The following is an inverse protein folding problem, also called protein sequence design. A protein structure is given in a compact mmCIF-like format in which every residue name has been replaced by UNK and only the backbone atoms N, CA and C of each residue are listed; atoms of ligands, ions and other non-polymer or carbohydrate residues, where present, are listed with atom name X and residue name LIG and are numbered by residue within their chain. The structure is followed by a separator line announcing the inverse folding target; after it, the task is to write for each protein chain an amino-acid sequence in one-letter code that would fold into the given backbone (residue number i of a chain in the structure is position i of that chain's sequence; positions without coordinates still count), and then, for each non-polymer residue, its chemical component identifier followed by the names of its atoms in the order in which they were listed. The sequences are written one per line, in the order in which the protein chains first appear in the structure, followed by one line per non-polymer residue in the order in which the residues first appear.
data_IF_328588547941
#
_entry.id   IF_328588547941
#
_cell.length_a   1.000
_cell.length_b   1.000
_cell.length_c   1.000
_cell.angle_alpha   90.00
_cell.angle_beta   90.00
_cell.angle_gamma   90.00
#
_symmetry.space_group_name_H-M   'P 1'
#
loop_
_entity.id
_entity.type
_entity.pdbx_description
1 polymer ?
#
# COMPACT_ATOMS: atom_id res chain seq x y z
N UNK A 1 -7.53 -28.49 2.84
CA UNK A 1 -8.28 -27.28 3.63
C UNK A 1 -8.79 -26.57 1.92
N UNK A 2 -9.84 -25.36 2.05
CA UNK A 2 -10.33 -24.64 1.43
C UNK A 2 -9.09 -23.41 0.64
N UNK A 3 -9.14 -23.79 -0.31
CA UNK A 3 -8.21 -22.48 -0.48
C UNK A 3 -8.12 -21.02 -0.05
N UNK A 4 -7.20 -20.22 -0.13
CA UNK A 4 -7.40 -19.05 0.42
C UNK A 4 -8.19 -18.08 -0.54
N UNK A 5 -8.34 -17.23 0.50
CA UNK A 5 -9.35 -16.18 -0.27
C UNK A 5 -8.99 -14.60 -0.50
N UNK A 6 -8.80 -14.04 -2.05
CA UNK A 6 -7.92 -12.92 -1.95
C UNK A 6 -8.95 -12.08 -2.48
N UNK A 7 -9.66 -10.66 -2.05
CA UNK A 7 -10.49 -9.43 -2.50
C UNK A 7 -9.64 -8.35 -3.15
N UNK A 8 -9.61 -8.12 -4.00
CA UNK A 8 -9.06 -6.59 -4.46
C UNK A 8 -10.25 -5.72 -4.83
N UNK A 9 -10.04 -4.88 -4.31
CA UNK A 9 -11.29 -3.84 -4.36
C UNK A 9 -10.48 -2.44 -4.91
N UNK A 10 -10.86 -2.51 -6.66
CA UNK A 10 -10.18 -1.65 -7.31
C UNK A 10 -9.56 -2.61 -8.86
N UNK A 11 -9.97 -2.28 -9.36
CA UNK A 11 -9.79 -2.86 -10.90
C UNK A 11 -8.93 -2.18 -11.66
N UNK A 12 -8.56 -1.53 -11.57
CA UNK A 12 -7.68 -0.74 -12.42
C UNK A 12 -6.34 -1.36 -13.19
N UNK A 13 -5.14 -0.76 -13.16
CA UNK A 13 -3.92 -1.10 -13.19
C UNK A 13 -3.32 -1.94 -12.15
N UNK A 14 -3.32 -1.85 -10.77
CA UNK A 14 -2.58 -2.14 -9.72
C UNK A 14 -3.57 -3.42 -9.64
N UNK A 15 -5.00 -3.19 -9.46
CA UNK A 15 -5.46 -4.26 -9.18
C UNK A 15 -5.44 -5.42 -10.39
N UNK A 16 -5.42 -5.57 -11.61
CA UNK A 16 -5.25 -6.49 -12.46
C UNK A 16 -3.60 -7.08 -12.15
N UNK A 17 -2.40 -6.31 -11.55
CA UNK A 17 -1.44 -6.67 -11.40
C UNK A 17 -1.15 -8.02 -10.32
N UNK A 18 -1.79 -7.26 -8.88
CA UNK A 18 -2.20 -8.03 -7.98
C UNK A 18 -2.79 -9.38 -8.18
N UNK A 19 -3.98 -9.56 -9.07
CA UNK A 19 -4.50 -10.48 -9.39
C UNK A 19 -3.50 -11.24 -9.85
N UNK A 20 -2.63 -11.09 -10.65
CA UNK A 20 -1.79 -11.85 -11.57
C UNK A 20 -0.49 -12.47 -11.11
N UNK A 21 0.10 -12.14 -10.18
CA UNK A 21 0.95 -12.00 -9.12
C UNK A 21 0.42 -12.91 -8.58
N UNK A 22 -1.13 -12.61 -7.39
CA UNK A 22 -1.49 -13.68 -6.47
C UNK A 22 -1.56 -15.50 -6.99
N UNK A 23 -2.24 -15.20 -8.56
CA UNK A 23 -2.51 -16.63 -9.09
C UNK A 23 -1.27 -16.70 -9.72
N UNK A 24 -0.18 -16.39 -10.30
CA UNK A 24 1.29 -16.92 -10.70
C UNK A 24 1.49 -17.70 -9.61
N UNK A 25 1.73 -17.11 -7.93
CA UNK A 25 2.22 -17.44 -6.53
C UNK A 25 1.76 -18.37 -5.79
N UNK A 26 0.14 -18.79 -6.91
CA UNK A 26 -1.03 -19.65 -6.41
C UNK A 26 -1.48 -19.55 -4.64
N UNK A 27 -1.07 -18.24 -4.38
CA UNK A 27 -1.58 -17.81 -3.23
C UNK A 27 -2.93 -17.84 -2.21
N UNK A 28 -3.89 -18.00 -3.11
CA UNK A 28 -5.54 -18.16 -3.29
C UNK A 28 -6.12 -17.76 -4.15
N UNK A 29 -7.59 -18.35 -4.26
CA UNK A 29 -8.39 -18.26 -5.26
C UNK A 29 -8.84 -16.04 -5.03
N UNK A 30 -9.26 -15.59 -5.99
CA UNK A 30 -8.76 -14.06 -6.53
C UNK A 30 -10.29 -13.61 -7.13
N UNK A 31 -11.06 -12.52 -6.22
CA UNK A 31 -12.07 -11.92 -6.45
C UNK A 31 -11.81 -10.59 -6.60
N UNK A 32 -12.25 -10.25 -7.78
CA UNK A 32 -11.75 -8.50 -8.39
C UNK A 32 -13.12 -7.93 -8.09
N UNK A 33 -12.98 -7.01 -7.31
CA UNK A 33 -13.93 -5.90 -7.13
C UNK A 33 -13.72 -4.67 -7.74
N UNK A 34 -14.88 -4.16 -8.95
CA UNK A 34 -14.91 -2.70 -9.20
C UNK A 34 -16.03 -2.09 -9.24
N UNK A 35 -16.56 -0.53 -9.17
CA UNK A 35 -17.83 -0.60 -9.45
C UNK A 35 -18.36 -0.34 -11.08
N UNK A 36 -17.12 -0.03 -12.18
CA UNK A 36 -17.18 -0.40 -13.01
C UNK A 36 -17.59 -1.31 -14.02
N UNK A 37 -19.12 -1.43 -14.47
CA UNK A 37 -19.94 -2.64 -14.93
C UNK A 37 -18.82 -3.55 -16.11
N UNK A 38 -18.74 -4.62 -16.00
CA UNK A 38 -17.78 -5.15 -16.99
C UNK A 38 -16.49 -5.50 -16.87
N UNK A 39 -15.74 -4.30 -15.82
CA UNK A 39 -13.80 -4.55 -15.92
C UNK A 39 -13.85 -5.27 -15.06
N UNK A 40 -14.32 -5.42 -14.19
CA UNK A 40 -13.53 -7.07 -13.33
C UNK A 40 -13.90 -8.01 -13.78
N UNK A 41 -14.71 -8.55 -14.35
CA UNK A 41 -15.27 -9.64 -15.17
C UNK A 41 -14.61 -9.53 -16.20
N UNK A 42 -14.23 -8.93 -16.96
CA UNK A 42 -13.08 -8.80 -18.65
C UNK A 42 -11.82 -9.44 -18.08
N UNK A 43 -11.16 -8.58 -16.74
CA UNK A 43 -10.06 -9.00 -16.22
C UNK A 43 -9.71 -10.21 -15.66
N UNK A 44 -11.14 -10.29 -14.52
CA UNK A 44 -10.81 -11.68 -13.94
C UNK A 44 -10.61 -12.87 -15.54
N UNK A 45 -11.60 -12.94 -16.68
CA UNK A 45 -11.57 -13.81 -17.54
C UNK A 45 -10.74 -13.87 -17.96
N UNK A 46 -9.66 -12.93 -18.68
CA UNK A 46 -8.54 -12.87 -19.31
C UNK A 46 -7.45 -13.26 -18.64
N UNK A 47 -7.33 -13.20 -16.84
CA UNK A 47 -6.76 -13.51 -16.57
C UNK A 47 -6.84 -15.19 -16.21
N UNK A 48 -7.86 -15.67 -16.07
CA UNK A 48 -8.27 -17.02 -16.13
C UNK A 48 -7.67 -18.13 -17.33
N UNK A 49 -7.96 -17.19 -18.82
CA UNK A 49 -7.44 -17.63 -19.86
C UNK A 49 -6.27 -17.63 -19.87
N UNK A 50 -4.91 -16.73 -19.03
CA UNK A 50 -3.82 -17.49 -18.86
C UNK A 50 -3.25 -18.68 -18.16
N UNK A 51 -3.96 -19.00 -17.07
CA UNK A 51 -3.63 -20.37 -16.36
C UNK A 51 -3.46 -21.73 -17.13
N UNK A 52 -3.85 -21.84 -17.83
CA UNK A 52 -3.60 -23.32 -18.97
C UNK A 52 -2.13 -22.41 -19.21
N UNK A 53 -1.42 -21.55 -19.62
CA UNK A 53 -0.32 -21.27 -20.30
C UNK A 53 0.73 -21.41 -19.31
N UNK A 54 0.56 -20.56 -18.11
CA UNK A 54 1.26 -20.21 -17.03
C UNK A 54 1.59 -21.47 -15.77
N UNK A 55 0.47 -22.36 -16.05
CA UNK A 55 0.04 -23.57 -15.06
C UNK A 55 -0.58 -23.25 -13.81
N UNK A 56 -1.30 -22.25 -12.84
CA UNK A 56 -1.76 -22.07 -12.21
C UNK A 56 -3.39 -22.46 -12.44
N UNK A 57 -3.71 -22.76 -11.00
CA UNK A 57 -5.11 -22.93 -11.28
C UNK A 57 -5.79 -22.62 -10.22
N UNK A 58 -5.39 -21.52 -9.53
CA UNK A 58 -6.63 -20.47 -8.88
C UNK A 58 -7.67 -19.76 -9.43
N UNK A 59 -8.93 -19.94 -8.55
CA UNK A 59 -9.95 -19.20 -9.46
C UNK A 59 -10.04 -17.38 -9.36
N UNK A 60 -10.17 -17.16 -10.57
CA UNK A 60 -10.25 -15.81 -10.77
C UNK A 60 -11.86 -15.40 -11.40
N UNK A 61 -11.93 -14.32 -10.35
CA UNK A 61 -13.26 -13.96 -10.66
C UNK A 61 -13.95 -12.20 -10.35
N UNK A 62 -14.80 -11.80 -11.24
CA UNK A 62 -15.04 -10.12 -11.01
C UNK A 62 -16.08 -9.98 -10.32
N UNK A 63 -16.49 -9.02 -10.05
CA UNK A 63 -17.84 -8.72 -9.45
C UNK A 63 -18.35 -6.90 -8.93
N UNK A 64 -19.34 -6.71 -9.00
CA UNK A 64 -19.62 -5.48 -8.71
C UNK A 64 -20.32 -5.46 -7.03
N UNK A 65 -20.23 -6.30 -6.93
CA UNK A 65 -21.02 -6.80 -5.11
C UNK A 65 -20.27 -7.10 -4.37
N UNK A 66 -19.52 -6.33 -2.97
CA UNK A 66 -19.12 -6.06 -1.88
C UNK A 66 -19.88 -7.84 -1.28
N UNK A 67 -20.60 -8.68 -1.72
CA UNK A 67 -21.55 -9.82 -1.35
C UNK A 67 -20.50 -10.73 -1.24
N UNK A 68 -19.19 -10.73 -2.86
CA UNK A 68 -19.07 -11.98 -3.09
C UNK A 68 -17.34 -12.16 -2.85
N UNK A 69 -16.84 -10.71 -1.42
CA UNK A 69 -15.79 -10.79 -1.03
C UNK A 69 -15.64 -11.34 0.37
N UNK A 70 -17.35 -11.94 0.48
CA UNK A 70 -16.96 -12.38 1.75
C UNK A 70 -16.38 -14.01 2.27
N UNK A 71 -15.83 -13.53 3.18
CA UNK A 71 -14.93 -14.75 3.89
C UNK A 71 -13.83 -14.31 3.53
N UNK A 72 -12.82 -13.50 2.33
CA UNK A 72 -12.23 -12.92 2.25
C UNK A 72 -10.64 -13.63 3.60
N UNK A 73 -9.57 -13.59 3.28
CA UNK A 73 -8.76 -13.98 4.25
C UNK A 73 -7.94 -12.84 4.18
N UNK A 74 -8.02 -12.31 3.04
CA UNK A 74 -7.02 -10.73 2.33
C UNK A 74 -7.79 -9.73 1.79
N UNK A 75 -8.10 -8.31 1.92
CA UNK A 75 -8.44 -6.96 1.15
C UNK A 75 -7.22 -6.58 1.02
N UNK A 76 -7.10 -6.22 -0.68
CA UNK A 76 -5.68 -5.30 -0.93
C UNK A 76 -6.77 -4.14 -1.71
N UNK A 77 -6.79 -3.01 -1.36
CA UNK A 77 -7.85 -1.66 -1.65
C UNK A 77 -6.65 -1.09 -2.30
N UNK A 78 -7.58 -0.77 -3.75
CA UNK A 78 -6.55 0.13 -4.29
C UNK A 78 -7.26 1.42 -4.98
N UNK A 79 -8.69 1.04 -4.76
CA UNK A 79 -10.06 1.84 -5.39
C UNK A 79 -9.77 3.27 -5.17
N UNK A 80 -9.96 4.13 -5.81
CA UNK A 80 -10.35 5.60 -5.49
C UNK A 80 -9.26 6.70 -6.57
N UNK A 81 -9.44 8.00 -6.39
CA UNK A 81 -8.63 8.67 -7.81
C UNK A 81 -7.16 8.91 -7.48
N UNK A 82 -6.42 8.78 -8.91
CA UNK A 82 -5.37 9.77 -8.66
C UNK A 82 -5.59 11.46 -8.48
N UNK A 83 -4.61 12.07 -8.06
CA UNK A 83 -4.64 13.56 -8.34
C UNK A 83 -4.50 13.60 -10.09
N UNK A 84 -5.46 14.32 -10.39
CA UNK A 84 -5.40 15.08 -11.77
C UNK A 84 -5.05 16.62 -11.73
N UNK A 85 -4.90 16.56 -13.00
CA UNK A 85 -4.13 18.20 -13.04
C UNK A 85 -5.25 19.31 -12.36
N UNK A 86 -5.33 20.35 -12.18
CA UNK A 86 -6.28 21.07 -11.60
C UNK A 86 -6.87 20.75 -10.03
N UNK A 87 -6.86 19.40 -9.57
CA UNK A 87 -7.15 19.16 -8.13
C UNK A 87 -6.79 19.37 -7.48
N UNK A 88 -6.91 20.59 -6.31
CA UNK A 88 -6.52 20.47 -4.76
C UNK A 88 -6.50 19.05 -3.60
N UNK A 89 -5.14 19.54 -3.05
CA UNK A 89 -5.31 18.20 -2.43
C UNK A 89 -6.41 17.70 -1.37
N UNK A 90 -7.27 18.60 -1.10
CA UNK A 90 -8.42 18.70 -0.24
C UNK A 90 -9.53 18.06 -1.32
N UNK A 91 -9.82 18.18 -2.31
CA UNK A 91 -10.46 18.16 -3.58
C UNK A 91 -10.06 16.13 -3.23
N UNK A 92 -8.72 15.55 -3.80
CA UNK A 92 -8.52 14.53 -3.50
C UNK A 92 -8.90 14.05 -2.28
N UNK A 93 -8.90 14.41 -1.11
CA UNK A 93 -8.78 13.73 0.37
C UNK A 93 -10.24 13.62 0.34
N UNK A 94 -11.44 14.90 0.08
CA UNK A 94 -12.73 14.54 0.21
C UNK A 94 -13.22 13.41 -0.85
N UNK A 95 -12.64 13.18 -2.11
CA UNK A 95 -13.34 11.91 -2.87
C UNK A 95 -12.84 10.96 -2.54
N UNK A 96 -11.57 10.59 -1.84
CA UNK A 96 -10.78 9.40 -1.37
C UNK A 96 -11.55 9.13 0.09
N UNK A 97 -12.03 9.95 0.68
CA UNK A 97 -12.15 9.73 2.00
C UNK A 97 -13.81 9.09 2.00
N UNK A 98 -14.82 9.18 0.81
CA UNK A 98 -15.94 8.47 0.37
C UNK A 98 -15.83 7.45 -0.20
N UNK A 99 -14.28 7.33 -1.00
CA UNK A 99 -13.95 5.79 -1.14
C UNK A 99 -13.90 5.37 -0.40
N UNK A 100 -13.06 4.79 0.60
CA UNK A 100 -12.55 5.19 2.01
C UNK A 100 -13.88 4.31 2.81
N UNK A 101 -15.11 5.13 3.15
CA UNK A 101 -16.65 4.86 3.65
C UNK A 101 -16.95 3.72 3.11
N UNK A 102 -16.87 3.49 1.68
CA UNK A 102 -17.78 2.82 1.22
C UNK A 102 -17.22 1.61 0.97
N UNK A 103 -15.82 1.50 1.39
CA UNK A 103 -14.67 0.33 1.20
C UNK A 103 -14.88 -0.42 2.34
N UNK A 104 -14.56 0.37 3.38
CA UNK A 104 -14.79 0.03 5.23
C UNK A 104 -15.98 -0.66 5.41
N UNK A 105 -17.19 -0.21 4.94
CA UNK A 105 -18.53 -0.42 5.22
C UNK A 105 -18.76 -1.84 4.56
N UNK A 106 -18.07 -1.85 3.41
CA UNK A 106 -18.45 -3.28 2.36
C UNK A 106 -17.30 -4.60 2.97
N UNK A 107 -16.20 -4.04 3.86
CA UNK A 107 -15.04 -4.91 4.63
C UNK A 107 -15.82 -5.34 5.81
N UNK A 108 -16.17 -4.54 6.44
CA UNK A 108 -16.71 -4.54 7.87
C UNK A 108 -17.72 -5.30 7.82
N UNK A 109 -18.82 -5.37 6.90
CA UNK A 109 -19.96 -6.45 6.69
C UNK A 109 -19.94 -7.80 6.21
N UNK A 110 -18.70 -7.97 5.72
CA UNK A 110 -18.48 -8.87 4.09
C UNK A 110 -17.01 -9.82 4.68
N UNK A 111 -16.36 -9.08 4.66
CA UNK A 111 -14.76 -9.85 5.52
C UNK A 111 -14.60 -9.03 6.60
N UNK A 112 -15.36 -9.32 7.77
CA UNK A 112 -14.42 -8.44 9.20
C UNK A 112 -13.48 -9.34 9.48
N UNK A 113 -12.81 -10.54 9.27
CA UNK A 113 -11.84 -10.84 10.08
C UNK A 113 -10.83 -10.93 8.76
N UNK A 114 -10.89 -10.55 7.63
CA UNK A 114 -9.80 -9.91 6.81
C UNK A 114 -8.19 -9.47 6.92
N UNK A 115 -7.51 -9.71 6.54
CA UNK A 115 -5.97 -8.54 6.91
C UNK A 115 -6.58 -7.77 5.49
N UNK A 116 -6.09 -6.51 6.19
CA UNK A 116 -6.43 -5.67 4.81
C UNK A 116 -4.97 -4.88 4.73
N UNK A 117 -5.08 -5.27 3.46
CA UNK A 117 -3.69 -3.37 3.14
C UNK A 117 -4.12 -2.38 2.00
N UNK A 118 -4.03 -1.23 2.36
CA UNK A 118 -4.24 -0.39 1.47
C UNK A 118 -3.01 -0.19 0.96
N UNK A 119 -3.52 0.69 -0.24
CA UNK A 119 -2.95 0.90 -1.52
C UNK A 119 -3.09 2.75 -1.72
N UNK A 120 -4.11 2.98 -1.66
CA UNK A 120 -5.17 4.29 -2.00
C UNK A 120 -4.26 5.45 -1.13
N UNK A 121 -4.02 6.60 -2.41
CA UNK A 121 -3.32 7.69 -1.95
C UNK A 121 -4.24 8.87 -1.83
N UNK A 122 -3.80 9.56 -0.51
CA UNK A 122 -2.50 9.79 0.32
C UNK A 122 -2.79 8.63 1.30
N UNK A 123 -1.82 7.54 1.07
CA UNK A 123 -1.93 6.30 1.65
C UNK A 123 -1.94 6.51 3.26
N UNK A 124 -1.03 7.45 3.72
CA UNK A 124 -1.08 7.23 5.68
C UNK A 124 -2.95 8.03 5.95
N UNK A 125 -3.15 8.83 5.55
CA UNK A 125 -4.66 9.15 5.97
C UNK A 125 -5.65 8.32 5.23
N UNK A 126 -5.48 7.33 4.03
CA UNK A 126 -5.95 6.39 3.52
C UNK A 126 -6.45 5.51 5.03
N UNK A 127 -5.23 4.68 4.35
CA UNK A 127 -5.36 3.66 5.68
C UNK A 127 -5.78 3.98 7.13
N UNK A 128 -5.31 5.00 7.53
CA UNK A 128 -6.12 5.45 8.97
C UNK A 128 -7.72 5.63 8.70
N UNK A 129 -8.32 6.56 7.65
CA UNK A 129 -9.64 6.55 7.36
C UNK A 129 -10.21 4.99 7.07
N UNK A 130 -9.80 4.11 6.16
CA UNK A 130 -10.32 3.04 6.09
C UNK A 130 -10.33 2.17 7.57
N UNK A 131 -9.52 2.34 8.20
CA UNK A 131 -9.21 1.72 9.55
C UNK A 131 -10.73 2.24 10.32
N UNK A 132 -10.75 3.34 10.09
CA UNK A 132 -11.68 4.37 11.14
C UNK A 132 -13.27 3.66 10.40
N UNK A 133 -13.19 4.09 9.13
CA UNK A 133 -14.49 3.05 8.68
C UNK A 133 -14.98 1.82 8.87
N UNK A 134 -13.78 0.61 8.70
CA UNK A 134 -13.93 -0.33 8.97
C UNK A 134 -14.61 -1.39 10.03
N UNK A 135 -13.94 -0.10 11.32
CA UNK A 135 -14.11 -0.87 12.65
C UNK A 135 -13.43 -2.40 12.83
N UNK A 136 -11.91 -2.19 11.84
CA UNK A 136 -11.17 -3.80 12.25
C UNK A 136 -10.45 -3.28 13.07
N UNK A 137 -9.62 -4.20 13.62
CA UNK A 137 -8.53 -4.11 14.83
C UNK A 137 -7.15 -3.62 14.12
N UNK A 138 -6.85 -2.68 14.55
CA UNK A 138 -5.45 -2.38 14.01
C UNK A 138 -4.35 -2.88 13.91
N UNK A 139 -4.41 -4.08 13.84
CA UNK A 139 -3.35 -5.18 13.67
C UNK A 139 -3.88 -5.73 12.24
N UNK A 140 -5.31 -5.83 11.95
CA UNK A 140 -5.57 -6.06 10.66
C UNK A 140 -5.43 -4.83 9.62
N UNK A 141 -5.31 -3.84 9.94
CA UNK A 141 -5.51 -2.93 8.80
C UNK A 141 -4.17 -2.53 8.77
N UNK A 142 -3.49 -2.20 7.44
CA UNK A 142 -1.83 -1.75 7.64
C UNK A 142 -1.92 -1.58 5.66
N UNK A 143 -1.14 -0.36 5.97
CA UNK A 143 -0.83 0.93 4.75
C UNK A 143 0.71 0.26 3.83
N UNK A 144 0.55 -0.23 2.84
CA UNK A 144 1.39 -0.61 1.99
C UNK A 144 2.75 0.92 1.03
N UNK A 145 3.39 1.02 2.13
CA UNK A 145 4.24 2.09 1.76
C UNK A 145 5.69 1.49 1.65
N UNK A 146 6.16 1.67 2.79
CA UNK A 146 8.09 1.61 2.91
C UNK A 146 8.53 0.38 1.74
N UNK A 147 7.44 -0.75 1.96
CA UNK A 147 7.98 -2.16 0.99
C UNK A 147 8.33 -1.22 -0.33
N UNK A 148 7.20 -0.70 -0.82
CA UNK A 148 7.84 0.18 -2.26
C UNK A 148 9.02 0.75 -2.01
N UNK A 149 8.82 1.73 -1.33
CA UNK A 149 9.93 2.96 -1.19
C UNK A 149 11.52 2.39 -0.58
N UNK A 150 11.53 1.21 -0.11
CA UNK A 150 12.76 0.57 0.15
C UNK A 150 13.14 -0.03 -1.07
N UNK A 151 12.59 -0.86 -1.77
CA UNK A 151 12.40 -1.37 -3.07
C UNK A 151 12.70 -0.43 -4.19
N UNK A 152 12.46 0.86 -4.17
CA UNK A 152 12.92 2.00 -5.18
C UNK A 152 14.59 1.97 -4.95
N UNK A 153 14.65 2.33 -3.21
CA UNK A 153 16.36 2.86 -2.61
C UNK A 153 16.92 1.62 -3.05
N UNK A 154 16.78 0.23 -2.76
CA UNK A 154 17.12 -0.73 -2.60
C UNK A 154 18.33 -1.11 -4.15
N UNK A 155 16.69 -0.67 -5.63
CA UNK A 155 16.95 -0.60 -6.60
C UNK A 155 18.55 0.05 -6.92
N UNK A 156 17.83 1.36 -6.60
CA UNK A 156 19.39 2.61 -6.88
C UNK A 156 20.57 1.95 -6.30
N UNK A 157 20.14 1.53 -5.44
CA UNK A 157 21.74 0.99 -4.39
C UNK A 157 22.21 0.12 -5.17
N UNK A 158 21.63 -0.79 -5.67
CA UNK A 158 22.21 -1.74 -6.46
C UNK A 158 23.10 -1.16 -8.06
N UNK A 159 22.34 -0.40 -8.36
CA UNK A 159 22.63 0.27 -9.50
C UNK A 159 23.82 0.38 -9.33
N UNK A 160 23.82 1.68 -8.46
CA UNK A 160 25.33 2.81 -7.90
C UNK A 160 26.23 1.96 -7.67
N UNK A 161 25.99 0.43 -6.82
CA UNK A 161 27.14 -0.25 -6.52
C UNK A 161 27.32 -1.43 -7.76
N UNK A 162 26.73 -1.61 -8.60
CA UNK A 162 26.59 -3.00 -9.96
C UNK A 162 26.68 -3.93 -9.37
N UNK A 163 26.02 -4.31 -8.68
CA UNK A 163 25.79 -5.64 -7.24
C UNK A 163 24.21 -6.01 -7.99
N UNK A 164 24.05 -7.36 -7.74
CA UNK A 164 22.62 -7.82 -7.55
C UNK A 164 21.65 -7.29 -6.28
N UNK A 165 20.25 -6.82 -7.21
CA UNK A 165 19.21 -6.58 -5.66
C UNK A 165 19.12 -7.66 -4.95
N UNK A 166 19.24 -8.68 -4.84
CA UNK A 166 19.09 -9.56 -3.99
C UNK A 166 20.12 -9.73 -2.69
N UNK A 167 21.35 -9.07 -2.75
CA UNK A 167 22.27 -8.54 -1.73
C UNK A 167 21.86 -7.07 -1.20
N UNK A 168 20.69 -6.40 -2.01
CA UNK A 168 20.68 -5.38 -0.86
C UNK A 168 19.45 -5.10 -0.15
N UNK A 169 19.88 -4.67 0.96
CA UNK A 169 18.44 -4.79 2.20
C UNK A 169 18.68 -3.31 1.72
N UNK A 170 17.53 -2.36 1.90
CA UNK A 170 17.21 -0.89 2.54
C UNK A 170 16.03 -0.73 3.08
N UNK A 171 15.96 0.24 4.18
CA UNK A 171 15.09 0.78 4.84
C UNK A 171 14.50 2.17 4.79
N UNK A 172 13.18 2.41 4.80
CA UNK A 172 12.54 3.91 4.34
C UNK A 172 11.75 3.44 5.52
N UNK A 173 11.51 5.05 5.83
CA UNK A 173 10.23 5.13 7.12
C UNK A 173 9.54 6.51 7.14
N UNK A 174 8.78 6.55 8.01
CA UNK A 174 8.09 7.87 7.75
C UNK A 174 6.59 7.62 6.74
N UNK A 175 6.01 8.92 6.40
CA UNK A 175 5.02 9.06 5.81
C UNK A 175 5.28 8.65 4.14
N UNK A 176 4.55 7.78 3.54
CA UNK A 176 4.82 7.43 2.18
C UNK A 176 4.42 9.25 1.42
N UNK A 177 5.87 9.18 0.67
CA UNK A 177 5.65 10.55 -0.38
C UNK A 177 6.73 11.11 -0.25
N UNK A 178 6.76 12.66 -0.46
CA UNK A 178 8.23 13.72 0.07
C UNK A 178 8.84 13.76 1.36
N UNK A 179 8.26 13.26 2.50
CA UNK A 179 8.92 13.47 3.80
C UNK A 179 8.99 11.58 4.11
N UNK A 180 9.28 10.61 3.41
CA UNK A 180 9.31 9.67 3.56
C UNK A 180 11.57 9.70 3.99
N UNK A 181 11.54 9.05 4.74
CA UNK A 181 12.90 8.88 5.61
C UNK A 181 13.98 7.19 5.27
N UNK A 182 14.27 7.42 4.08
CA UNK A 182 15.54 6.46 3.65
C UNK A 182 16.70 6.47 4.77
N UNK A 183 16.89 5.20 5.25
CA UNK A 183 17.96 4.87 6.38
C UNK A 183 19.53 4.49 5.85
N UNK A 184 19.89 5.27 5.58
CA UNK A 184 21.54 4.53 4.95
C UNK A 184 21.93 3.91 6.09
N UNK A 185 22.15 4.03 7.16
CA UNK A 185 22.68 3.35 8.25
C UNK A 185 22.14 2.02 9.00
N UNK A 186 20.76 2.00 8.53
CA UNK A 186 20.66 0.68 8.33
C UNK A 186 20.13 -0.46 6.84
N UNK A 187 20.49 0.74 6.00
CA UNK A 187 20.70 0.05 5.00
C UNK A 187 22.02 -0.86 4.22
N UNK A 188 21.84 -2.01 3.80
CA UNK A 188 23.35 -2.61 3.49
C UNK A 188 23.59 -3.45 1.77
N UNK A 189 24.53 -3.15 1.64
CA UNK A 189 25.17 -4.38 0.66
C UNK A 189 25.50 -5.63 1.08
N UNK A 190 25.20 -6.93 0.76
CA UNK A 190 25.45 -8.04 1.65
C UNK A 190 25.88 -8.13 3.18
N UNK A 191 24.72 -7.14 4.01
CA UNK A 191 25.16 -6.90 5.40
C UNK A 191 26.37 -5.61 6.18
N UNK A 192 26.97 -5.32 4.84
CA UNK A 192 27.95 -3.95 4.69
C UNK A 192 26.86 -3.03 4.70
N UNK A 193 27.10 -2.34 5.93
CA UNK A 193 26.51 -0.81 6.09
C UNK A 193 26.67 -0.02 5.17
N UNK A 194 25.81 0.82 4.48
CA UNK A 194 26.12 1.96 3.26
C UNK A 194 27.49 2.91 3.93
N UNK A 195 27.18 3.93 5.57
CA UNK A 195 28.46 4.44 5.77
C UNK A 195 29.61 3.88 5.36
N UNK A 196 29.50 2.59 6.00
CA UNK A 196 31.06 1.55 5.65
C UNK A 196 31.75 1.55 4.13
N UNK A 197 30.89 1.24 3.37
CA UNK A 197 30.69 1.88 2.00
C UNK A 197 31.25 3.14 1.69
N UNK A 198 31.01 3.62 2.54
CA UNK A 198 31.43 5.13 1.92
C UNK A 198 32.58 5.35 2.50
N UNK A 199 32.96 4.42 3.07
CA UNK A 199 34.58 4.71 4.26
C UNK A 199 35.07 3.75 3.36
N UNK A 200 34.83 2.38 2.64
CA UNK A 200 35.52 1.93 2.02
C UNK A 200 36.44 2.42 0.66
N UNK A 201 35.11 3.56 0.24
CA UNK A 201 35.23 4.29 -1.11
C UNK A 201 34.70 3.74 -2.13
N UNK A 202 33.74 2.80 -1.80
CA UNK A 202 32.27 2.13 -3.08
C UNK A 202 32.11 3.11 -3.53
N UNK A 203 31.69 3.77 -2.73
CA UNK A 203 30.52 5.55 -3.17
C UNK A 203 30.91 6.36 -2.65
N UNK A 204 30.38 7.60 -2.57
CA UNK A 204 31.08 8.77 -2.06
C UNK A 204 29.29 9.41 -1.25
N UNK A 205 29.58 10.23 -0.22
CA UNK A 205 28.33 10.88 0.28
C UNK A 205 27.43 11.32 -0.81
N UNK A 206 27.68 12.11 -1.29
CA UNK A 206 27.21 13.03 -2.32
C UNK A 206 26.42 12.48 -3.02
N UNK A 207 27.10 11.03 -3.61
CA UNK A 207 26.17 9.98 -4.55
C UNK A 207 25.36 9.47 -3.89
N UNK A 208 25.73 9.03 -2.21
CA UNK A 208 24.54 8.58 -1.20
C UNK A 208 22.79 9.37 -1.32
N UNK A 209 23.46 10.76 -0.87
CA UNK A 209 22.48 11.78 -0.95
C UNK A 209 21.45 12.06 -1.98
N UNK A 210 21.77 11.94 -3.31
CA UNK A 210 21.16 11.94 -4.20
C UNK A 210 20.44 10.71 -5.00
N UNK A 211 21.01 9.48 -4.25
CA UNK A 211 20.30 8.53 -4.69
C UNK A 211 18.91 8.63 -3.18
N UNK A 212 19.21 8.69 -2.07
CA UNK A 212 18.13 9.48 -1.33
C UNK A 212 16.88 10.12 -1.51
N UNK A 213 17.43 11.32 -2.56
CA UNK A 213 16.63 11.85 -2.97
C UNK A 213 15.74 11.36 -4.32
N UNK A 214 16.17 10.78 -4.88
CA UNK A 214 15.93 9.85 -6.01
C UNK A 214 14.85 9.15 -5.19
N UNK A 215 15.00 8.54 -4.62
CA UNK A 215 14.19 7.62 -3.59
C UNK A 215 12.79 8.37 -3.49
N UNK A 216 13.12 9.22 -2.92
CA UNK A 216 11.90 10.19 -2.53
C UNK A 216 11.05 10.73 -3.87
N UNK A 217 11.34 11.12 -5.01
CA UNK A 217 11.20 11.25 -6.07
C UNK A 217 10.42 10.29 -7.06
N UNK A 218 10.83 8.96 -6.59
CA UNK A 218 11.06 7.63 -7.92
C UNK A 218 9.36 7.38 -8.15
N UNK A 219 8.64 8.34 -7.30
CA UNK A 219 6.89 7.92 -8.11
C UNK A 219 6.71 8.85 -8.50
N UNK A 220 7.43 10.51 -8.36
CA UNK A 220 7.04 11.86 -9.30
C UNK A 220 7.99 11.49 -10.83
N UNK A 221 8.94 10.87 -10.94
CA UNK A 221 10.10 10.51 -11.85
C UNK A 221 9.07 9.49 -12.88
N UNK A 222 8.22 8.25 -12.48
CA UNK A 222 7.87 7.42 -12.99
C UNK A 222 6.62 8.00 -13.78
N UNK A 223 6.11 9.14 -13.13
CA UNK A 223 4.79 9.46 -13.63
C UNK A 223 4.64 10.86 -14.81
N UNK A 224 6.43 11.18 -14.81
CA UNK A 224 6.86 12.29 -15.55
C UNK A 224 7.23 11.08 -16.71
N UNK A 225 7.54 9.97 -16.82
CA UNK A 225 7.65 9.16 -17.95
C UNK A 225 6.97 9.08 -18.68
N UNK A 226 5.43 8.08 -17.74
CA UNK A 226 4.44 7.71 -18.37
C UNK A 226 3.67 8.93 -18.73
N UNK A 227 3.85 9.97 -18.56
CA UNK A 227 2.58 10.91 -18.92
C UNK A 227 1.25 10.72 -18.49
N UNK A 228 0.46 9.64 -18.37
CA UNK A 228 -0.43 9.19 -18.20
C UNK A 228 -0.28 8.07 -17.08
N UNK A 229 -0.79 8.13 -16.00
CA UNK A 229 -1.38 7.15 -14.86
C UNK A 229 0.26 7.29 -13.88
N UNK A 230 0.47 5.90 -13.49
CA UNK A 230 1.63 6.07 -12.61
C UNK A 230 1.89 4.95 -12.11
N UNK A 231 2.81 4.20 -11.20
CA UNK A 231 3.78 2.88 -11.02
C UNK A 231 2.18 2.11 -10.73
N UNK A 232 2.43 0.76 -11.43
CA UNK A 232 0.92 -0.21 -10.96
C UNK A 232 2.12 -1.66 -10.45
N UNK A 233 3.42 -2.34 -11.21
CA UNK A 233 4.05 -3.06 -11.07
C UNK A 233 4.53 -3.45 -9.69
N UNK A 234 5.37 -2.37 -9.48
CA UNK A 234 5.95 -2.29 -7.79
C UNK A 234 5.22 -2.32 -6.47
N UNK A 235 4.29 -1.27 -7.27
CA UNK A 235 3.25 -1.51 -5.53
C UNK A 235 2.13 -2.77 -5.66
N UNK A 236 2.00 -3.03 -6.76
CA UNK A 236 1.39 -4.30 -6.61
C UNK A 236 2.64 -5.54 -6.55
N UNK A 237 3.64 -5.91 -6.85
CA UNK A 237 4.73 -6.84 -5.59
C UNK A 237 4.88 -6.59 -4.54
N UNK A 238 5.03 -5.68 -4.16
CA UNK A 238 5.10 -4.83 -2.49
C UNK A 238 4.25 -4.91 -1.74
N UNK A 239 2.65 -5.14 -2.35
CA UNK A 239 1.46 -5.52 -1.69
C UNK A 239 1.14 -6.81 -1.26
N UNK A 240 1.91 -7.61 -2.76
CA UNK A 240 1.69 -9.02 -2.71
C UNK A 240 2.57 -9.48 -1.87
N UNK A 241 4.07 -9.35 -1.03
CA UNK A 241 4.89 -9.75 -0.51
C UNK A 241 4.13 -9.53 1.33
N UNK A 242 3.85 -8.01 1.20
CA UNK A 242 2.80 -8.23 2.46
C UNK A 242 1.61 -9.24 2.75
N UNK A 243 1.02 -9.62 1.63
CA UNK A 243 -0.27 -10.37 1.75
C UNK A 243 0.08 -12.32 1.79
N UNK A 244 1.24 -12.33 0.87
CA UNK A 244 2.13 -13.87 1.10
C UNK A 244 2.60 -14.26 2.42
N UNK A 245 3.23 -12.91 3.28
CA UNK A 245 4.18 -13.02 4.65
C UNK A 245 2.47 -13.22 5.48
N UNK A 246 1.16 -12.69 5.17
CA UNK A 246 0.41 -12.63 6.23
C UNK A 246 -0.58 -14.82 5.80
N UNK A 247 -0.46 -14.81 4.73
CA UNK A 247 -1.37 -16.04 4.53
C UNK A 247 -0.05 -17.35 4.67
N UNK A 248 0.51 -17.11 4.52
CA UNK A 248 1.75 -18.42 4.86
C UNK A 248 2.90 -18.24 6.22
N UNK A 249 2.11 -17.42 6.82
CA UNK A 249 2.98 -17.18 8.34
C UNK A 249 4.25 -16.78 8.70
N UNK A 250 4.63 -15.58 7.30
CA UNK A 250 6.37 -15.90 6.76
C UNK A 250 7.10 -15.23 8.09
N UNK A 251 6.26 -14.48 8.96
CA UNK A 251 6.66 -13.31 10.32
C UNK A 251 8.13 -12.47 9.27
N UNK A 252 7.55 -11.87 7.91
CA UNK A 252 8.62 -10.90 7.58
C UNK A 252 8.93 -9.96 8.35
N UNK A 253 9.86 -9.18 8.44
CA UNK A 253 10.12 -7.55 8.77
C UNK A 253 9.93 -6.89 7.84
N UNK A 254 8.75 -5.79 7.46
CA UNK A 254 8.40 -5.41 6.90
C UNK A 254 8.47 -3.77 7.13
N UNK A 255 8.80 -2.46 6.03
CA UNK A 255 8.30 -1.37 6.52
C UNK A 255 6.97 -0.94 5.78
N UNK A 256 5.83 -0.84 6.88
CA UNK A 256 4.79 -0.62 6.47
C UNK A 256 4.27 0.64 7.46
N UNK A 257 3.15 1.25 6.81
CA UNK A 257 2.52 2.22 7.41
C UNK A 257 1.18 1.55 8.39
N UNK A 258 1.90 1.48 9.49
CA UNK A 258 1.27 0.35 10.79
C UNK A 258 0.71 1.41 11.63
N UNK A 259 -0.88 1.30 12.50
CA UNK A 259 -1.33 1.91 13.76
C UNK A 259 -0.10 2.46 15.20
N UNK A 260 0.81 2.84 15.63
CA UNK A 260 1.53 3.22 16.68
C UNK A 260 0.38 4.02 17.64
N UNK A 261 0.58 3.54 19.35
CA UNK A 261 0.33 3.83 20.20
C UNK A 261 1.36 3.57 21.13
N UNK A 262 1.88 4.70 20.83
CA UNK A 262 3.54 4.87 21.66
C UNK A 262 4.59 4.65 21.09
N UNK A 263 4.87 3.63 20.09
CA UNK A 263 6.22 3.31 19.46
C UNK A 263 6.74 4.61 18.91
N UNK A 264 7.92 4.78 18.90
CA UNK A 264 8.72 5.64 18.54
C UNK A 264 8.08 7.20 19.03
N UNK A 265 7.68 7.19 19.84
CA UNK A 265 6.68 8.30 20.55
C UNK A 265 5.73 8.89 19.74
N UNK A 266 5.10 8.26 19.06
CA UNK A 266 3.99 8.27 18.17
C UNK A 266 2.55 7.33 18.70
N UNK A 267 1.48 8.49 18.80
CA UNK A 267 0.06 7.58 19.31
C UNK A 267 -0.95 8.19 17.83
N UNK A 268 -1.66 7.10 17.84
CA UNK A 268 -3.43 7.34 17.07
C UNK A 268 -2.88 7.51 15.82
N UNK A 269 -2.17 7.00 15.51
CA UNK A 269 -1.68 7.64 13.91
C UNK A 269 -0.99 6.15 12.74
N UNK A 270 -1.70 6.34 11.70
CA UNK A 270 -0.53 5.07 10.73
C UNK A 270 1.00 5.80 10.51
N UNK A 271 1.79 5.58 10.72
CA UNK A 271 3.50 6.21 9.89
C UNK A 271 3.99 4.72 9.70
N UNK A 272 5.06 4.63 8.42
CA UNK A 272 5.68 3.64 7.92
C UNK A 272 7.14 3.36 9.02
N UNK A 273 7.13 1.91 9.34
CA UNK A 273 7.77 1.74 10.51
C UNK A 273 7.64 0.11 10.37
N UNK A 274 9.11 -0.16 10.71
CA UNK A 274 9.12 -1.68 10.71
C UNK A 274 8.29 -2.71 11.55
N UNK A 275 7.56 -3.37 10.76
CA UNK A 275 6.65 -4.34 11.30
C UNK A 275 6.94 -5.73 10.87
N UNK A 276 6.41 -6.74 11.88
CA UNK A 276 6.50 -8.19 11.32
C UNK A 276 4.87 -8.24 11.14
N UNK A 277 5.15 -9.38 9.59
CA UNK A 277 3.62 -9.63 9.48
C UNK A 277 4.01 -11.17 9.29
N UNK A 278 2.70 -12.03 10.33
CA UNK A 278 2.49 -13.02 10.43
C UNK A 278 0.69 -13.35 9.67
N UNK A 279 0.86 -14.69 10.44
CA UNK A 279 -0.89 -15.04 10.41
C UNK A 279 -1.76 -14.62 11.48
N UNK A 280 -1.38 -13.49 12.10
CA UNK A 280 -1.34 -12.51 13.11
C UNK A 280 -1.93 -11.13 12.55
N UNK A 281 -1.87 -10.92 11.57
CA UNK A 281 -1.46 -9.59 10.70
C UNK A 281 -0.57 -8.40 11.64
N UNK A 282 -0.04 -7.89 11.77
CA UNK A 282 0.74 -7.05 11.97
C UNK A 282 1.04 -7.50 13.58
N UNK A 283 2.03 -8.07 13.80
CA UNK A 283 2.56 -9.25 15.15
C UNK A 283 2.85 -8.35 16.15
N UNK A 284 4.26 -7.26 15.27
CA UNK A 284 4.80 -6.22 16.54
C UNK A 284 5.76 -5.21 15.52
N UNK A 285 5.59 -3.85 16.12
CA UNK A 285 6.19 -3.04 15.51
C UNK A 285 7.70 -2.88 16.26
N UNK A 286 9.06 -3.20 15.04
CA UNK A 286 10.20 -3.21 15.90
C UNK A 286 10.64 -1.91 16.22
N UNK A 287 10.91 -1.45 17.05
CA UNK A 287 11.46 0.04 17.49
C UNK A 287 12.98 -0.36 16.89
N UNK A 288 13.34 0.87 16.14
CA UNK A 288 14.45 0.77 15.89
C UNK A 288 15.37 1.66 16.36
N UNK A 289 16.69 2.08 16.93
CA UNK A 289 17.27 3.13 17.79
C UNK A 289 17.47 4.28 16.23
N UNK A 290 16.67 5.10 16.43
CA UNK A 290 17.14 6.50 15.72
C UNK A 290 18.22 7.10 15.77
N UNK A 291 19.17 7.81 15.53
CA UNK A 291 19.83 9.12 15.54
C UNK A 291 19.15 10.64 15.32
N UNK A 292 19.89 11.49 16.16
CA UNK A 292 19.08 12.73 16.66
C UNK A 292 18.53 13.31 15.05
N UNK A 293 19.52 12.99 13.85
CA UNK A 293 19.39 13.43 12.96
C UNK A 293 17.88 13.20 11.72
N UNK A 294 17.66 11.12 12.27
CA UNK A 294 17.02 10.59 11.72
C UNK A 294 16.06 10.48 12.16
N UNK A 295 15.93 10.76 14.15
CA UNK A 295 14.82 11.20 14.82
C UNK A 295 13.97 12.61 14.51
N UNK A 296 14.93 13.64 14.16
CA UNK A 296 14.12 14.84 13.23
C UNK A 296 13.51 14.97 12.10
N UNK A 297 14.22 14.14 11.32
CA UNK A 297 13.54 13.84 9.91
C UNK A 297 11.77 12.84 10.18
N UNK A 298 12.24 12.08 10.92
CA UNK A 298 11.10 11.01 11.10
C UNK A 298 9.94 11.36 11.85
N UNK A 299 10.28 12.32 12.87
CA UNK A 299 9.36 13.47 13.09
C UNK A 299 8.64 14.39 11.87
N UNK A 300 9.11 15.14 11.44
CA UNK A 300 9.23 16.23 10.32
C UNK A 300 8.11 15.13 9.62
N UNK A 301 8.17 14.12 9.41
CA UNK A 301 7.36 13.09 8.51
C UNK A 301 6.03 12.80 8.98
N UNK A 302 5.97 12.10 10.33
CA UNK A 302 4.97 12.05 11.51
C UNK A 302 4.33 13.63 11.24
N UNK A 303 4.80 14.38 11.30
CA UNK A 303 3.92 15.77 11.54
C UNK A 303 3.12 16.26 9.99
N UNK A 304 3.39 15.48 9.16
CA UNK A 304 3.21 15.73 7.93
C UNK A 304 2.02 15.08 7.63
N UNK A 305 2.40 13.59 8.12
CA UNK A 305 0.93 12.79 8.27
C UNK A 305 -0.20 13.38 8.86
N UNK A 306 -0.08 13.65 10.43
CA UNK A 306 -0.99 13.98 11.13
C UNK A 306 -1.51 15.49 10.41
N UNK A 307 -0.97 15.91 9.58
CA UNK A 307 -1.53 17.26 9.15
C UNK A 307 -2.94 17.01 7.85
N UNK A 308 -2.43 15.93 7.49
CA UNK A 308 -3.08 14.77 6.46
C UNK A 308 -4.56 14.58 7.16
N UNK A 309 -4.47 13.82 8.11
CA UNK A 309 -5.73 12.91 9.25
C UNK A 309 -6.12 14.29 9.80
N UNK A 310 -5.67 15.64 10.14
CA UNK A 310 -6.37 16.70 10.32
C UNK A 310 -6.97 17.01 9.33
N UNK A 311 -6.66 17.38 8.23
CA UNK A 311 -7.57 17.67 7.37
C UNK A 311 -9.03 16.63 7.21
N UNK A 312 -8.95 15.19 6.54
CA UNK A 312 -9.71 14.05 6.87
C UNK A 312 -10.70 14.89 7.85
N UNK A 313 -10.55 14.76 8.90
CA UNK A 313 -11.45 15.47 9.91
C UNK A 313 -12.29 16.21 9.82
N UNK A 314 -11.22 17.21 9.15
CA UNK A 314 -11.98 18.75 8.72
C UNK A 314 -12.63 18.17 7.44
N UNK A 315 -12.70 17.76 6.82
CA UNK A 315 -13.62 17.49 5.79
C UNK A 315 -14.55 16.39 5.84
N UNK A 316 -14.63 15.51 6.64
CA UNK A 316 -15.41 14.22 6.69
C UNK A 316 -15.49 14.16 8.67
N UNK A 317 -16.15 14.78 8.94
CA UNK A 317 -16.21 14.82 10.74
C UNK A 317 -15.96 13.09 11.23
N UNK A 318 -16.85 12.50 10.52
CA UNK A 318 -18.04 11.22 10.87
C UNK A 318 -16.91 9.78 10.87
N UNK A 319 -15.75 10.39 9.63
CA UNK A 319 -14.39 9.87 9.98
C UNK A 319 -14.18 9.52 11.52
N UNK A 320 -13.76 10.16 12.06
CA UNK A 320 -13.39 10.20 13.77
C UNK A 320 -14.23 9.79 14.67
N UNK A 321 -15.47 9.68 14.17
CA UNK A 321 -16.22 8.38 14.91
C UNK A 321 -16.81 7.02 14.44
N UNK A 322 -16.09 7.04 13.55
CA UNK A 322 -15.84 5.50 12.55
C UNK A 322 -17.65 5.48 12.27
N UNK A 323 -18.18 6.53 12.33
CA UNK A 323 -19.44 6.40 11.61
C UNK A 323 -19.59 6.43 9.97
N UNK A 324 -20.29 6.00 9.02
CA UNK A 324 -20.52 6.25 7.82
C UNK A 324 -20.88 7.00 7.26
N UNK A 325 -19.95 8.28 6.16
CA UNK A 325 -19.82 9.32 5.48
C UNK A 325 -21.37 8.88 5.24
N UNK A 326 -22.65 10.06 5.54
CA UNK A 326 -23.86 10.57 5.22
C UNK A 326 -23.61 11.22 3.71
N UNK A 327 -24.05 10.32 2.67
CA UNK A 327 -23.90 10.27 1.69
C UNK A 327 -24.87 9.34 0.79
N UNK A 328 -25.74 10.11 -0.28
CA UNK A 328 -26.63 8.81 -0.94
C UNK A 328 -25.81 8.76 -1.94
N UNK A 329 -26.00 7.37 -1.95
CA UNK A 329 -25.42 6.56 -3.28
C UNK A 329 -25.54 7.06 -4.64
N UNK A 330 -23.89 7.38 -5.67
CA UNK A 330 -23.73 7.76 -6.83
C UNK A 330 -25.09 7.25 -7.64
N UNK A 331 -25.96 7.76 -7.63
CA UNK A 331 -27.04 7.15 -8.66
C UNK A 331 -26.49 6.70 -10.44
N UNK A 332 -26.26 5.42 -10.52
CA UNK A 332 -26.24 4.96 -11.54
C UNK A 332 -26.88 5.81 -13.11
N UNK A 333 -26.12 6.62 -13.47
CA UNK A 333 -26.62 7.63 -14.96
C UNK A 333 -27.03 6.07 -15.80
N UNK A 334 -28.04 6.10 -15.93
CA UNK A 334 -28.54 5.00 -17.55
C UNK A 334 -28.19 5.80 -18.84
N UNK A 335 -27.12 4.79 -19.12
CA UNK A 335 -27.10 5.53 -20.40
C UNK A 335 -28.25 5.32 -21.72
N UNK A 336 -28.85 6.43 -22.33
CA UNK A 336 -29.43 6.32 -22.89
C UNK A 336 -29.23 5.91 -24.14
N UNK A 337 -29.57 4.54 -24.80
CA UNK A 337 -29.36 3.88 -25.99
C UNK A 337 -30.22 4.56 -26.97
N UNK A 338 -29.67 5.65 -27.63
CA UNK A 338 -30.07 6.21 -28.89
C UNK A 338 -30.30 5.09 -30.07
N UNK A 339 -31.03 4.41 -30.46
CA UNK A 339 -31.06 3.57 -31.84
C UNK A 339 -30.46 3.91 -32.76
#
# INVERSE_FOLDING_TARGET
MARKKIALIGGGQIGGTLAHLAALKELGDVVIFDIAEGLPQGKALDLAQSGPVEGYNAALSGTNSYKDIKGADVVIVTAGVPRKPGMSRDDLLGINLKVMSQVGEGIAKYAPNAFVICITNPLDAMVWALRQFSGLPHNKVVGMAGVLDSARFSYFLADEFNVSVEDVTAFVLGGHGDTMVPLARYSTVAGIPLPDLVKMGWTTKEKLDKIIQRTRDGGAEIVGLLKTGSAYYAPATSAIEMAEAYLKDKKRVLPCAAYLNGEFGVKDMYVGVPVVIGAGGVERIVEIDLNASEKKQFMGSVNAVKGLVDACKKIEPAVASGKPAKGKAPKAKASARKK
#
